data_IF_396530990378
#
_entry.id   IF_396530990378
#
_cell.length_a   1.000
_cell.length_b   1.000
_cell.length_c   1.000
_cell.angle_alpha   90.00
_cell.angle_beta   90.00
_cell.angle_gamma   90.00
#
_symmetry.space_group_name_H-M   'P 1'
#
loop_
_entity.id
_entity.type
_entity.pdbx_description
1 polymer ?
#
# COMPACT_ATOMS: atom_id res chain seq x y z
N UNK A 1 21.60 -27.88 0.56
CA UNK A 1 20.52 -27.31 -0.48
C UNK A 1 19.32 -26.57 0.24
N UNK A 2 19.26 -25.13 0.05
CA UNK A 2 18.05 -24.37 0.43
C UNK A 2 16.78 -24.98 0.24
N UNK A 3 15.78 -25.21 1.38
CA UNK A 3 14.27 -25.95 1.40
C UNK A 3 14.07 -25.01 -0.28
N UNK A 4 13.22 -25.46 -0.94
CA UNK A 4 12.55 -25.14 -2.20
C UNK A 4 11.33 -23.85 -1.29
N UNK A 5 10.74 -23.27 -2.10
CA UNK A 5 9.55 -22.62 -1.59
C UNK A 5 8.37 -23.07 -1.10
N UNK A 6 8.42 -24.28 -1.72
CA UNK A 6 7.13 -25.43 -1.83
C UNK A 6 7.43 -26.18 -0.73
N UNK A 7 8.31 -26.43 0.14
CA UNK A 7 8.79 -27.66 1.28
C UNK A 7 9.10 -25.98 2.39
N UNK A 8 9.38 -25.43 2.30
CA UNK A 8 9.61 -23.92 2.99
C UNK A 8 7.78 -23.78 3.43
N UNK A 9 6.78 -23.45 2.80
CA UNK A 9 5.23 -23.65 2.62
C UNK A 9 5.03 -24.66 3.54
N UNK A 10 5.01 -25.35 3.10
CA UNK A 10 4.81 -26.92 4.31
C UNK A 10 5.43 -26.73 5.40
N UNK A 11 6.46 -26.91 5.78
CA UNK A 11 7.04 -26.79 7.03
C UNK A 11 6.40 -25.72 8.05
N UNK A 12 6.24 -24.33 7.09
CA UNK A 12 5.59 -23.27 7.86
C UNK A 12 4.20 -23.21 7.83
N UNK A 13 3.29 -23.75 7.42
CA UNK A 13 1.89 -23.57 7.21
C UNK A 13 0.91 -24.22 7.95
N UNK A 14 1.95 -25.74 7.27
CA UNK A 14 0.60 -27.15 7.30
C UNK A 14 0.57 -27.04 8.77
N UNK A 15 -0.16 -27.65 9.26
CA UNK A 15 -1.05 -27.76 10.85
C UNK A 15 -2.06 -28.92 10.68
N UNK A 16 -1.74 -29.18 12.11
CA UNK A 16 -3.04 -30.88 11.90
C UNK A 16 -4.45 -30.31 11.41
N UNK A 17 -4.79 -28.97 11.57
CA UNK A 17 -6.16 -28.88 11.32
C UNK A 17 -6.17 -28.32 9.96
N UNK A 18 -4.98 -28.11 8.96
CA UNK A 18 -5.63 -28.47 7.66
C UNK A 18 -5.91 -30.05 6.96
N UNK A 19 -6.89 -29.43 6.14
CA UNK A 19 -7.80 -30.58 5.70
C UNK A 19 -7.35 -31.22 4.18
N UNK A 20 -6.71 -30.35 3.44
CA UNK A 20 -6.15 -30.71 1.91
C UNK A 20 -5.34 -29.26 1.70
N UNK A 21 -4.44 -29.71 0.75
CA UNK A 21 -3.42 -28.84 0.34
C UNK A 21 -3.60 -29.06 -1.05
N UNK A 22 -4.06 -27.89 -2.00
CA UNK A 22 -4.14 -27.89 -3.38
C UNK A 22 -3.17 -26.95 -4.21
N UNK A 23 -2.58 -28.02 -4.73
CA UNK A 23 -2.01 -27.30 -6.22
C UNK A 23 -1.42 -27.49 -7.48
N UNK A 24 -1.24 -26.62 -8.70
CA UNK A 24 -2.05 -26.80 -9.93
C UNK A 24 -0.88 -27.24 -10.41
N UNK A 25 0.26 -26.90 -10.13
CA UNK A 25 1.57 -27.84 -10.54
C UNK A 25 2.03 -29.35 -10.66
N UNK A 26 2.24 -30.43 -10.99
CA UNK A 26 2.86 -31.32 -10.94
C UNK A 26 3.92 -31.70 -10.14
N UNK A 27 5.21 -31.61 -10.32
CA UNK A 27 6.47 -31.48 -9.86
C UNK A 27 6.43 -30.28 -8.46
N UNK A 28 5.53 -29.35 -8.08
CA UNK A 28 5.35 -29.33 -6.99
C UNK A 28 4.83 -30.00 -6.34
N UNK A 29 3.25 -30.65 -6.25
CA UNK A 29 2.58 -31.27 -5.71
C UNK A 29 3.55 -32.70 -5.39
N UNK A 30 3.96 -33.21 -6.40
CA UNK A 30 5.24 -34.50 -5.85
C UNK A 30 6.01 -34.19 -4.96
N UNK A 31 7.15 -32.95 -5.01
CA UNK A 31 7.52 -32.07 -4.09
C UNK A 31 6.96 -32.07 -2.58
N UNK A 32 5.39 -31.35 -2.48
CA UNK A 32 5.08 -31.15 -1.25
C UNK A 32 4.60 -32.57 -1.07
N UNK A 33 4.11 -33.89 -1.46
CA UNK A 33 3.28 -35.31 -1.27
C UNK A 33 4.57 -35.98 0.04
N UNK A 34 6.00 -34.87 -0.99
CA UNK A 34 7.52 -36.27 -0.14
C UNK A 34 7.59 -35.69 0.74
N UNK A 35 7.57 -34.32 0.81
CA UNK A 35 7.82 -33.88 2.05
C UNK A 35 6.40 -33.65 3.35
N UNK A 36 5.16 -33.62 3.26
CA UNK A 36 3.93 -34.07 3.72
C UNK A 36 4.21 -35.13 4.64
N UNK A 37 4.31 -36.23 3.58
CA UNK A 37 4.68 -37.91 4.54
C UNK A 37 5.51 -37.95 5.21
N UNK A 38 6.49 -37.41 5.18
CA UNK A 38 7.35 -36.65 6.67
C UNK A 38 6.78 -36.90 7.78
N UNK A 39 5.92 -35.85 7.72
CA UNK A 39 5.30 -35.16 8.99
C UNK A 39 4.16 -35.58 9.48
N UNK A 40 3.41 -36.02 8.67
CA UNK A 40 2.00 -36.03 8.83
C UNK A 40 1.45 -37.65 8.46
N UNK A 41 2.53 -38.44 8.53
CA UNK A 41 2.14 -39.98 7.30
C UNK A 41 0.92 -40.92 7.76
N UNK A 42 0.36 -40.00 8.46
CA UNK A 42 -0.95 -40.70 8.74
C UNK A 42 -2.42 -39.89 7.69
N UNK A 43 -2.03 -38.84 7.18
CA UNK A 43 -2.81 -38.29 6.19
C UNK A 43 -2.28 -38.23 4.86
N UNK A 44 -2.63 -39.54 3.94
CA UNK A 44 -1.97 -39.85 2.85
C UNK A 44 -2.79 -38.89 1.24
N UNK A 45 -4.24 -38.80 1.87
CA UNK A 45 -4.72 -38.19 0.74
C UNK A 45 -4.72 -36.23 0.82
N UNK A 46 -3.66 -35.73 2.04
CA UNK A 46 -3.94 -34.68 2.25
C UNK A 46 -3.72 -33.62 0.97
N UNK A 47 -2.43 -34.19 -0.01
CA UNK A 47 -2.45 -33.35 -1.22
C UNK A 47 -3.59 -33.84 -2.68
N UNK A 48 -3.39 -32.51 -3.13
CA UNK A 48 -5.06 -32.32 -4.06
C UNK A 48 -4.09 -31.76 -5.60
N UNK A 49 -3.98 -32.51 -6.86
CA UNK A 49 -3.60 -31.57 -8.13
C UNK A 49 -4.85 -31.17 -8.51
N UNK A 50 -4.82 -30.18 -9.05
CA UNK A 50 -5.97 -29.28 -9.44
C UNK A 50 -5.65 -29.32 -11.17
N UNK A 51 -6.67 -29.94 -11.63
CA UNK A 51 -6.00 -30.04 -13.30
C UNK A 51 -7.28 -29.63 -14.34
N UNK A 52 -8.10 -28.85 -13.81
CA UNK A 52 -9.01 -27.90 -14.68
C UNK A 52 -8.63 -26.82 -15.36
N UNK A 53 -8.73 -27.68 -16.52
CA UNK A 53 -8.49 -26.26 -17.60
C UNK A 53 -9.16 -25.31 -17.58
N UNK A 54 -10.35 -24.96 -17.05
CA UNK A 54 -11.59 -23.91 -17.19
C UNK A 54 -11.38 -22.86 -15.86
N UNK A 55 -10.83 -23.07 -15.36
CA UNK A 55 -10.88 -22.12 -13.82
C UNK A 55 -9.09 -22.29 -12.97
N UNK A 56 -8.80 -21.23 -12.71
CA UNK A 56 -7.66 -20.99 -11.53
C UNK A 56 -7.91 -21.86 -10.33
N UNK A 57 -6.86 -22.08 -9.34
CA UNK A 57 -7.14 -22.02 -8.10
C UNK A 57 -7.87 -21.22 -7.35
N UNK A 58 -7.16 -20.22 -7.68
CA UNK A 58 -8.20 -18.58 -7.22
C UNK A 58 -9.24 -18.58 -7.35
N UNK A 59 -9.66 -18.75 -8.85
CA UNK A 59 -11.14 -18.94 -9.04
C UNK A 59 -12.39 -20.22 -8.43
N UNK A 60 -11.41 -21.02 -8.33
CA UNK A 60 -11.99 -22.09 -7.71
C UNK A 60 -12.56 -21.70 -6.04
N UNK A 61 -11.30 -21.29 -5.27
CA UNK A 61 -11.60 -20.64 -3.99
C UNK A 61 -11.59 -19.44 -3.34
N UNK A 62 -12.33 -19.25 -4.98
CA UNK A 62 -12.81 -17.51 -4.83
C UNK A 62 -11.94 -16.37 -4.32
N UNK A 63 -10.61 -16.35 -4.14
CA UNK A 63 -9.55 -15.86 -3.27
C UNK A 63 -8.91 -14.17 -4.35
N UNK A 64 -9.51 -14.87 -5.35
CA UNK A 64 -9.23 -12.93 -6.32
C UNK A 64 -9.39 -11.69 -6.01
N UNK A 65 -10.35 -11.65 -4.85
CA UNK A 65 -10.77 -10.47 -4.03
C UNK A 65 -9.79 -9.76 -2.85
N UNK A 66 -9.15 -11.01 -2.39
CA UNK A 66 -8.59 -11.08 -1.27
C UNK A 66 -6.55 -11.05 -1.55
N UNK A 67 -6.52 -11.42 -3.13
CA UNK A 67 -5.53 -11.57 -3.75
C UNK A 67 -5.30 -9.82 -4.11
N UNK A 68 -5.99 -9.56 -4.81
CA UNK A 68 -6.54 -7.90 -5.04
C UNK A 68 -5.88 -6.86 -4.06
N UNK A 69 -6.55 -7.42 -2.71
CA UNK A 69 -6.44 -6.65 -1.57
C UNK A 69 -5.18 -6.18 -0.73
N UNK A 70 -4.51 -7.59 -1.14
CA UNK A 70 -3.04 -7.68 -0.21
C UNK A 70 -2.22 -6.19 -1.15
N UNK A 71 -2.48 -6.04 -2.43
CA UNK A 71 -1.64 -4.72 -2.76
C UNK A 71 -2.67 -3.64 -2.86
N UNK A 72 -4.00 -3.33 -2.77
CA UNK A 72 -4.44 -2.32 -2.06
C UNK A 72 -4.45 -1.68 -1.20
N UNK A 73 -4.16 -0.31 -1.48
CA UNK A 73 -3.74 0.14 -0.06
C UNK A 73 -5.49 0.08 0.99
N UNK A 74 -6.25 -0.13 0.21
CA UNK A 74 -7.68 -0.05 1.07
C UNK A 74 -7.95 -1.65 1.18
N UNK A 75 -8.73 -2.38 2.01
CA UNK A 75 -9.26 -2.87 2.56
C UNK A 75 -10.66 -2.89 3.09
N UNK A 76 -11.73 -3.67 2.47
CA UNK A 76 -13.18 -3.97 2.92
C UNK A 76 -13.51 -4.54 4.43
N UNK A 77 -14.43 -3.78 4.92
CA UNK A 77 -14.84 -4.72 6.56
C UNK A 77 -16.20 -5.17 6.11
N UNK A 78 -16.38 -6.71 6.56
CA UNK A 78 -17.79 -6.92 6.76
C UNK A 78 -18.77 -6.28 6.87
N UNK A 79 -18.97 -5.03 7.54
CA UNK A 79 -20.09 -4.04 7.81
C UNK A 79 -20.26 -2.86 6.79
N UNK A 80 -19.60 -3.00 5.95
CA UNK A 80 -19.58 -2.14 4.60
C UNK A 80 -18.06 -0.97 5.42
N UNK A 81 -17.93 -1.17 6.02
CA UNK A 81 -16.35 0.08 6.27
C UNK A 81 -15.21 -0.50 5.84
N UNK A 82 -14.07 0.13 5.85
CA UNK A 82 -12.82 -0.10 5.83
C UNK A 82 -11.70 0.21 6.32
N UNK A 83 -10.86 -0.61 6.34
CA UNK A 83 -9.23 -0.31 6.67
C UNK A 83 -8.27 0.42 5.77
N UNK A 84 -7.47 1.23 5.88
CA UNK A 84 -6.31 1.96 5.36
C UNK A 84 -4.88 1.96 5.40
N UNK A 85 -4.05 1.28 4.94
CA UNK A 85 -2.92 1.13 4.98
C UNK A 85 -2.24 2.35 4.19
N UNK A 86 -1.17 3.16 5.09
CA UNK A 86 -0.20 4.19 4.39
C UNK A 86 1.21 3.91 5.36
N UNK A 87 1.86 3.71 4.18
CA UNK A 87 3.35 2.84 4.39
C UNK A 87 4.14 4.86 4.83
N UNK A 88 4.47 4.76 5.74
CA UNK A 88 5.74 6.23 6.13
C UNK A 88 7.43 5.47 5.93
N UNK A 89 8.23 6.37 6.35
CA UNK A 89 9.58 6.04 6.46
C UNK A 89 9.66 5.38 7.66
N UNK A 90 9.11 5.28 8.53
CA UNK A 90 9.45 4.65 10.11
C UNK A 90 8.59 3.18 10.59
N UNK A 91 7.25 3.90 10.34
CA UNK A 91 5.83 2.94 10.64
C UNK A 91 5.38 2.63 9.19
N UNK A 92 4.27 1.78 9.94
CA UNK A 92 2.66 1.30 9.05
C UNK A 92 2.02 2.17 9.90
N UNK A 93 1.75 3.32 9.21
CA UNK A 93 -0.11 3.75 9.82
C UNK A 93 -1.29 3.16 9.38
N UNK A 94 -2.50 2.73 10.09
CA UNK A 94 -3.56 2.04 9.99
C UNK A 94 -4.90 2.75 10.23
N UNK A 95 -5.46 3.49 9.11
CA UNK A 95 -6.93 4.20 9.86
C UNK A 95 -8.10 3.18 9.19
N UNK A 96 -9.04 3.55 9.79
CA UNK A 96 -10.39 2.86 10.10
C UNK A 96 -11.48 3.79 9.80
N UNK A 97 -12.37 3.29 8.59
CA UNK A 97 -13.17 3.83 8.46
C UNK A 97 -14.32 3.03 8.55
N UNK A 98 -15.46 3.65 9.15
CA UNK A 98 -17.40 2.92 8.94
C UNK A 98 -17.70 2.98 7.99
N UNK A 99 -17.50 3.51 6.64
CA UNK A 99 -18.38 3.76 5.59
C UNK A 99 -19.35 4.83 5.54
N UNK A 100 -20.46 4.44 4.73
CA UNK A 100 -21.83 5.46 4.86
C UNK A 100 -22.54 4.89 6.03
N UNK A 101 -22.75 3.57 6.65
CA UNK A 101 -23.07 3.10 7.19
C UNK A 101 -23.90 3.96 8.67
N UNK A 102 -24.64 4.62 8.79
CA UNK A 102 -24.97 4.91 10.18
C UNK A 102 -25.85 6.45 10.43
N UNK A 103 -26.90 6.26 11.10
CA UNK A 103 -27.36 7.48 11.75
C UNK A 103 -27.17 8.03 13.36
N UNK A 104 -27.29 9.25 13.55
CA UNK A 104 -26.30 9.94 14.68
C UNK A 104 -27.11 8.99 16.06
N UNK A 105 -27.62 8.14 15.65
CA UNK A 105 -28.44 7.57 17.12
C UNK A 105 -27.58 6.48 17.31
N UNK A 106 -27.23 5.94 16.58
CA UNK A 106 -26.29 4.28 16.67
C UNK A 106 -24.64 4.36 16.70
N UNK A 107 -24.17 5.90 17.13
CA UNK A 107 -22.73 5.76 16.38
C UNK A 107 -21.83 4.80 17.58
N UNK A 108 -21.73 5.17 18.52
CA UNK A 108 -20.96 4.23 19.66
C UNK A 108 -20.93 2.64 19.57
N UNK A 109 -22.41 2.17 18.78
CA UNK A 109 -22.51 0.45 18.90
C UNK A 109 -21.93 0.38 17.37
N UNK A 110 -22.04 0.90 16.24
CA UNK A 110 -21.53 1.11 14.87
C UNK A 110 -20.31 1.10 14.90
N UNK A 111 -19.48 2.62 16.08
CA UNK A 111 -18.02 2.45 16.26
C UNK A 111 -16.92 1.14 16.46
N UNK A 112 -17.82 0.65 17.75
CA UNK A 112 -17.38 -0.25 18.59
C UNK A 112 -17.37 -2.08 17.66
N UNK A 113 -18.39 -2.38 16.50
CA UNK A 113 -18.80 -2.97 15.99
C UNK A 113 -17.76 -2.85 14.62
N UNK A 114 -17.36 -1.63 14.12
CA UNK A 114 -16.68 -1.51 13.11
C UNK A 114 -15.03 -1.67 13.43
N UNK A 115 -14.48 -1.36 14.65
CA UNK A 115 -13.35 -1.55 15.21
C UNK A 115 -13.41 -2.32 15.65
N UNK A 116 -14.45 -3.78 15.45
CA UNK A 116 -13.91 -5.19 16.38
C UNK A 116 -13.63 -5.56 14.90
N UNK A 117 -14.23 -5.46 13.74
CA UNK A 117 -14.04 -6.23 12.64
C UNK A 117 -12.47 -5.67 12.34
N UNK A 118 -12.16 -4.41 12.15
CA UNK A 118 -10.51 -4.09 11.91
C UNK A 118 -9.88 -4.49 12.81
N UNK A 119 -9.96 -4.77 14.01
CA UNK A 119 -8.81 -5.83 14.95
C UNK A 119 -8.65 -7.09 13.95
N UNK A 120 -9.63 -7.71 13.71
CA UNK A 120 -9.47 -9.13 12.90
C UNK A 120 -8.58 -8.89 11.59
N UNK A 121 -9.30 -7.62 10.39
CA UNK A 121 -8.78 -8.01 9.42
C UNK A 121 -7.25 -7.45 9.28
N UNK A 122 -6.97 -6.56 10.35
CA UNK A 122 -5.90 -5.59 10.32
C UNK A 122 -4.67 -6.82 10.35
N UNK A 123 -4.99 -7.82 11.68
CA UNK A 123 -4.58 -9.33 11.77
C UNK A 123 -4.04 -9.93 10.51
N UNK A 124 -5.05 -9.80 9.71
CA UNK A 124 -5.29 -10.88 8.87
C UNK A 124 -4.27 -10.40 7.33
N UNK A 125 -4.44 -8.86 7.28
CA UNK A 125 -3.86 -8.27 6.09
C UNK A 125 -2.28 -7.91 6.87
N UNK A 126 -1.76 -7.86 8.18
CA UNK A 126 -0.59 -8.04 8.42
C UNK A 126 0.38 -9.28 8.42
N UNK A 127 -0.52 -9.97 8.32
CA UNK A 127 0.26 -11.43 8.02
C UNK A 127 0.27 -11.59 5.95
N UNK A 128 -0.78 -11.37 5.89
CA UNK A 128 -0.92 -11.42 4.07
C UNK A 128 -0.16 -10.64 3.26
N UNK A 129 0.05 -9.38 3.71
CA UNK A 129 0.94 -8.68 3.29
C UNK A 129 2.67 -8.43 3.68
N UNK A 130 2.91 -9.25 4.75
CA UNK A 130 3.98 -9.26 5.34
C UNK A 130 4.96 -7.79 5.75
N UNK A 131 3.89 -7.17 6.45
CA UNK A 131 3.83 -5.87 7.24
C UNK A 131 4.79 -6.80 8.55
N UNK A 132 6.00 -5.48 8.74
CA UNK A 132 6.97 -5.71 9.97
C UNK A 132 7.05 -4.89 10.30
N UNK A 133 7.77 -4.21 11.54
CA UNK A 133 8.23 -3.18 11.96
C UNK A 133 7.11 -3.04 13.01
N UNK A 134 7.56 -0.71 13.38
CA UNK A 134 6.10 -0.19 13.94
C UNK A 134 4.77 -0.18 13.37
N UNK A 135 3.64 -0.45 13.75
CA UNK A 135 2.70 -0.30 13.04
C UNK A 135 1.96 -0.07 13.85
N UNK A 136 0.91 1.55 13.76
CA UNK A 136 0.23 2.07 14.54
C UNK A 136 -1.32 2.34 13.87
N UNK A 137 -2.34 2.19 14.56
CA UNK A 137 -3.80 1.72 14.45
C UNK A 137 -4.43 3.07 14.88
N UNK A 138 -5.45 3.82 14.21
CA UNK A 138 -5.78 4.58 14.09
C UNK A 138 -7.42 4.24 14.55
N UNK A 139 -8.13 4.14 15.66
CA UNK A 139 -9.70 3.07 15.13
C UNK A 139 -10.43 4.52 15.90
N UNK A 140 -11.65 3.97 15.37
CA UNK A 140 -12.74 5.06 15.65
C UNK A 140 -12.79 5.29 16.83
N UNK A 141 -12.95 6.82 17.53
CA UNK A 141 -12.82 6.85 18.94
C UNK A 141 -13.80 6.14 19.81
N UNK A 142 -13.70 5.41 20.79
CA UNK A 142 -14.63 4.93 21.54
C UNK A 142 -14.52 5.43 23.11
N UNK A 143 -15.59 6.21 23.59
CA UNK A 143 -15.82 6.57 24.60
C UNK A 143 -16.14 5.62 26.09
N UNK A 144 -16.86 4.25 25.75
CA UNK A 144 -17.04 3.08 26.56
C UNK A 144 -15.45 2.20 27.00
N UNK A 145 -15.01 2.37 28.35
CA UNK A 145 -13.83 1.53 28.61
C UNK A 145 -13.87 0.31 28.01
N UNK A 146 -15.41 -0.82 28.41
CA UNK A 146 -15.43 -2.29 28.07
C UNK A 146 -15.33 -2.28 26.74
N UNK A 147 -15.83 -1.61 25.65
CA UNK A 147 -15.17 -1.50 24.11
C UNK A 147 -13.80 -1.19 23.62
N UNK A 148 -13.48 -0.43 24.44
CA UNK A 148 -12.05 -0.63 24.35
C UNK A 148 -11.19 -1.65 25.04
N UNK A 149 -11.56 -2.38 25.84
CA UNK A 149 -10.85 -3.78 26.03
C UNK A 149 -11.31 -4.89 25.46
N UNK A 150 -12.36 -4.90 24.86
CA UNK A 150 -13.03 -5.70 23.84
C UNK A 150 -12.31 -5.51 22.40
N UNK A 151 -11.74 -4.65 21.87
CA UNK A 151 -11.01 -4.17 20.79
C UNK A 151 -9.95 -4.59 21.15
N UNK A 152 -9.10 -4.41 22.05
CA UNK A 152 -7.71 -4.73 22.70
C UNK A 152 -7.93 -6.20 22.61
N UNK A 153 -8.88 -7.14 23.23
CA UNK A 153 -8.48 -8.57 23.36
C UNK A 153 -8.72 -9.34 22.31
N UNK A 154 -9.68 -8.52 21.01
CA UNK A 154 -10.34 -9.10 19.46
C UNK A 154 -8.59 -9.31 18.83
N UNK A 155 -7.85 -7.90 18.87
CA UNK A 155 -6.80 -7.26 18.25
C UNK A 155 -5.07 -8.94 18.63
N UNK A 156 -5.57 -9.05 20.05
CA UNK A 156 -4.80 -9.92 20.64
C UNK A 156 -4.64 -11.15 20.14
N UNK A 157 -6.25 -11.28 19.96
CA UNK A 157 -6.74 -13.37 19.96
C UNK A 157 -6.60 -13.33 18.19
N UNK A 158 -7.07 -12.37 17.19
CA UNK A 158 -6.67 -12.40 16.09
C UNK A 158 -4.73 -12.60 15.64
N UNK A 159 -3.97 -11.71 16.64
CA UNK A 159 -2.43 -12.19 16.32
C UNK A 159 -1.92 -13.63 16.55
N UNK A 160 -2.73 -14.27 17.53
CA UNK A 160 -2.39 -15.60 18.53
C UNK A 160 -1.51 -17.02 16.98
N UNK A 161 -2.49 -16.41 15.79
CA UNK A 161 -2.24 -17.11 14.59
C UNK A 161 -1.01 -16.54 13.99
N UNK A 162 -0.31 -15.66 14.39
CA UNK A 162 0.89 -15.03 13.66
C UNK A 162 2.55 -16.11 14.02
N UNK A 163 2.84 -16.30 13.17
CA UNK A 163 4.05 -16.84 13.55
C UNK A 163 5.33 -15.50 13.43
N UNK A 164 5.37 -14.68 13.12
CA UNK A 164 5.81 -13.59 13.18
C UNK A 164 6.24 -13.25 14.82
N UNK A 165 6.79 -12.74 15.91
CA UNK A 165 6.90 -12.50 16.64
C UNK A 165 6.15 -10.78 16.82
N UNK A 166 5.53 -10.53 17.77
CA UNK A 166 4.88 -9.48 17.58
C UNK A 166 4.76 -9.20 19.41
N UNK A 167 4.70 -8.36 19.64
CA UNK A 167 4.13 -7.16 20.32
C UNK A 167 2.72 -6.24 20.33
N UNK A 168 1.70 -6.12 21.39
CA UNK A 168 0.41 -5.74 20.94
C UNK A 168 -0.06 -4.06 22.67
N UNK A 169 0.97 -3.46 21.88
CA UNK A 169 -0.03 -2.66 23.04
C UNK A 169 -0.98 -2.43 23.27
N UNK A 170 -1.89 -1.50 24.35
CA UNK A 170 -2.46 -1.32 24.85
C UNK A 170 -3.17 0.36 23.99
N UNK A 171 -4.22 0.46 24.12
CA UNK A 171 -5.18 1.52 23.87
C UNK A 171 -4.56 3.00 24.40
N UNK A 172 -3.86 3.71 23.60
CA UNK A 172 -3.10 4.93 24.38
C UNK A 172 -4.24 6.23 24.43
N UNK A 173 -3.81 6.88 25.51
CA UNK A 173 -5.11 7.94 25.60
C UNK A 173 -5.81 9.20 24.11
N UNK A 174 -4.84 8.66 23.55
CA UNK A 174 -5.42 9.80 22.20
C UNK A 174 -5.73 8.56 21.00
N UNK A 175 -6.37 7.70 21.68
CA UNK A 175 -7.14 6.12 20.78
C UNK A 175 -6.16 5.37 19.48
N UNK A 176 -4.95 5.54 19.76
CA UNK A 176 -3.96 4.98 19.17
C UNK A 176 -3.69 3.65 19.35
N UNK A 177 -3.31 2.45 18.78
CA UNK A 177 -2.77 1.42 19.38
C UNK A 177 -2.16 1.11 18.60
N UNK A 178 -0.85 0.88 19.13
CA UNK A 178 0.84 0.18 18.68
C UNK A 178 1.00 -1.38 18.52
N UNK A 179 1.46 -1.88 17.53
CA UNK A 179 2.10 -2.88 17.24
C UNK A 179 3.46 -3.12 17.36
N UNK A 180 4.37 -4.36 17.48
CA UNK A 180 5.64 -4.30 16.96
C UNK A 180 5.43 -5.99 16.57
N UNK A 181 5.93 -5.98 14.95
CA UNK A 181 5.56 -7.30 14.41
C UNK A 181 7.20 -7.75 13.73
N UNK A 182 7.81 -8.82 14.27
CA UNK A 182 8.93 -9.04 13.22
C UNK A 182 8.76 -9.53 12.00
N UNK A 183 10.18 -9.20 11.09
CA UNK A 183 10.07 -8.93 9.60
C UNK A 183 10.24 -10.48 9.34
N UNK A 184 9.85 -10.90 8.80
CA UNK A 184 10.10 -12.81 8.53
C UNK A 184 10.95 -12.52 6.47
N UNK A 185 10.15 -11.76 5.90
CA UNK A 185 11.00 -11.36 4.51
C UNK A 185 10.59 -9.77 4.39
N UNK A 186 10.94 -9.75 3.25
CA UNK A 186 10.81 -9.02 2.00
C UNK A 186 9.00 -8.78 1.93
N UNK A 187 8.18 -7.74 2.64
CA UNK A 187 6.81 -7.38 2.31
C UNK A 187 6.93 -7.59 0.78
N UNK A 188 5.60 -8.41 0.67
CA UNK A 188 4.63 -7.93 -0.74
C UNK A 188 4.55 -7.14 -1.31
N UNK A 189 4.70 -6.02 -0.87
CA UNK A 189 4.51 -4.90 -1.66
C UNK A 189 5.25 -4.08 -2.26
N UNK A 190 6.43 -4.55 -0.67
CA UNK A 190 8.14 -3.88 -2.09
C UNK A 190 8.72 -5.42 -2.60
N UNK A 191 8.16 -6.04 -3.08
CA UNK A 191 8.83 -7.15 -3.58
C UNK A 191 7.70 -6.49 -5.56
N UNK A 192 7.07 -6.19 -5.30
CA UNK A 192 6.19 -5.96 -6.53
C UNK A 192 5.93 -4.35 -7.01
N UNK A 193 6.42 -3.34 -5.79
CA UNK A 193 6.56 -2.42 -6.31
C UNK A 193 7.52 -1.36 -6.22
N UNK A 194 7.83 -0.36 -6.98
CA UNK A 194 8.97 0.72 -7.41
C UNK A 194 8.36 1.95 -6.92
N UNK A 195 9.40 2.87 -6.32
CA UNK A 195 8.77 4.63 -6.27
C UNK A 195 8.13 5.19 -7.01
N UNK A 196 7.67 5.72 -7.01
CA UNK A 196 6.80 6.71 -7.79
C UNK A 196 7.76 7.64 -8.70
N UNK A 197 8.09 7.90 -10.07
CA UNK A 197 8.98 8.36 -10.49
C UNK A 197 8.21 10.04 -10.77
N UNK A 198 7.31 10.30 -10.67
CA UNK A 198 6.89 11.53 -10.20
C UNK A 198 7.12 12.48 -9.19
N UNK A 199 7.10 11.85 -7.88
CA UNK A 199 6.58 12.48 -6.62
C UNK A 199 7.65 11.52 -5.95
N UNK A 200 8.68 10.40 -6.25
CA UNK A 200 9.80 9.58 -4.98
C UNK A 200 9.15 9.03 -4.24
N UNK A 201 7.51 9.19 -4.31
CA UNK A 201 6.45 8.54 -2.80
C UNK A 201 6.16 9.05 -2.06
N UNK A 202 6.67 10.20 -2.28
CA UNK A 202 5.70 11.15 -1.31
C UNK A 202 4.33 11.55 -1.19
N UNK A 203 3.45 11.53 -2.55
CA UNK A 203 1.87 11.48 -2.50
C UNK A 203 1.49 12.73 -3.29
N UNK A 204 2.56 13.33 -3.12
CA UNK A 204 2.30 15.08 -3.22
C UNK A 204 3.13 15.30 -4.69
N UNK A 205 2.64 16.48 -4.98
CA UNK A 205 3.81 17.07 -6.26
C UNK A 205 2.95 18.74 -5.99
N UNK A 206 4.17 19.52 -6.31
CA UNK A 206 4.10 20.96 -5.97
C UNK A 206 3.04 21.18 -7.30
N UNK A 207 1.81 22.39 -7.01
CA UNK A 207 1.06 22.68 -8.03
C UNK A 207 2.06 23.86 -8.97
N UNK A 208 0.61 23.91 -9.97
CA UNK A 208 1.09 24.02 -11.23
C UNK A 208 1.48 25.94 -11.33
N UNK A 209 0.77 26.66 -10.35
CA UNK A 209 1.12 27.92 -9.85
C UNK A 209 2.34 28.25 -9.35
N UNK A 210 2.59 27.50 -8.10
CA UNK A 210 3.79 27.28 -7.44
C UNK A 210 5.27 27.24 -8.91
N UNK A 211 4.78 25.83 -9.31
CA UNK A 211 5.96 25.66 -10.71
C UNK A 211 6.08 26.70 -11.58
N UNK A 212 4.87 27.60 -12.05
CA UNK A 212 5.03 28.39 -13.41
C UNK A 212 6.02 29.38 -12.35
N UNK A 213 5.66 29.97 -10.88
CA UNK A 213 6.68 30.79 -10.39
C UNK A 213 7.95 30.56 -10.48
N UNK A 214 8.42 29.40 -10.23
CA UNK A 214 9.67 29.20 -10.10
C UNK A 214 10.67 29.16 -11.53
N UNK A 215 9.88 28.70 -12.23
CA UNK A 215 9.86 28.59 -14.03
C UNK A 215 10.22 30.06 -14.33
N UNK A 216 9.23 30.92 -13.76
CA UNK A 216 9.52 31.92 -13.89
C UNK A 216 11.02 32.63 -13.81
N UNK A 217 11.09 32.72 -12.47
CA UNK A 217 12.43 33.22 -12.12
C UNK A 217 13.80 32.61 -12.43
N UNK A 218 13.56 31.22 -13.07
CA UNK A 218 14.27 30.32 -13.56
C UNK A 218 14.82 31.13 -15.23
N UNK A 219 13.39 31.35 -15.80
CA UNK A 219 13.64 32.01 -17.26
C UNK A 219 14.41 33.69 -17.45
N UNK A 220 13.78 34.31 -16.26
CA UNK A 220 14.29 35.77 -15.99
C UNK A 220 15.93 35.42 -15.58
N UNK A 221 16.18 34.13 -15.05
CA UNK A 221 18.04 34.28 -14.44
C UNK A 221 18.92 33.75 -15.57
N UNK A 222 18.22 33.08 -16.69
CA UNK A 222 18.61 32.26 -17.46
C UNK A 222 18.55 33.89 -18.78
N UNK A 223 17.94 34.71 -18.64
CA UNK A 223 17.86 35.90 -19.70
C UNK A 223 18.79 36.94 -19.38
N UNK A 224 19.19 36.92 -17.70
CA UNK A 224 20.29 38.46 -17.29
C UNK A 224 21.43 37.39 -17.79
N UNK A 225 21.60 36.18 -18.09
CA UNK A 225 22.97 35.69 -18.11
C UNK A 225 23.68 35.22 -19.39
N UNK A 226 22.45 35.23 -20.07
CA UNK A 226 22.84 34.66 -21.45
C UNK A 226 23.88 35.47 -22.44
N UNK A 227 24.67 34.64 -23.12
CA UNK A 227 25.96 35.04 -23.93
C UNK A 227 25.63 35.56 -25.26
N UNK A 228 24.32 35.17 -25.71
CA UNK A 228 23.72 35.12 -27.11
C UNK A 228 22.73 35.84 -27.41
N UNK A 229 22.63 37.39 -27.27
CA UNK A 229 21.13 38.09 -27.33
C UNK A 229 20.46 37.74 -28.43
N UNK A 230 21.02 37.37 -29.69
CA UNK A 230 20.33 37.53 -31.12
C UNK A 230 19.49 35.51 -31.14
N UNK A 231 19.65 34.44 -30.26
CA UNK A 231 19.19 33.57 -30.36
C UNK A 231 17.49 33.50 -29.62
N UNK A 232 16.77 32.92 -29.53
CA UNK A 232 15.61 32.90 -28.44
C UNK A 232 16.32 31.55 -27.70
N UNK A 233 15.68 31.89 -26.29
CA UNK A 233 15.71 31.46 -25.10
C UNK A 233 14.94 30.25 -25.09
N UNK A 234 15.10 29.03 -25.14
CA UNK A 234 14.65 27.65 -25.52
C UNK A 234 13.95 27.36 -23.81
N UNK A 235 13.20 27.06 -23.28
CA UNK A 235 13.18 26.80 -21.81
C UNK A 235 11.84 25.58 -21.72
N UNK A 236 12.95 23.99 -22.05
CA UNK A 236 12.41 22.91 -21.88
C UNK A 236 11.31 22.86 -20.35
N UNK A 237 10.36 22.43 -20.51
CA UNK A 237 9.94 21.97 -18.97
C UNK A 237 8.16 20.51 -19.38
N UNK A 238 8.29 20.42 -18.02
CA UNK A 238 6.70 19.33 -18.28
C UNK A 238 5.41 20.06 -18.97
N UNK A 239 5.07 18.94 -19.78
CA UNK A 239 4.10 19.26 -21.06
C UNK A 239 2.90 20.09 -20.05
N UNK A 240 2.72 20.13 -18.91
CA UNK A 240 1.23 20.43 -18.29
C UNK A 240 1.85 21.54 -17.99
N UNK A 241 2.95 22.21 -17.31
CA UNK A 241 3.63 23.36 -17.00
C UNK A 241 3.86 23.85 -17.87
N UNK A 242 4.34 23.79 -19.46
CA UNK A 242 4.16 24.46 -20.28
C UNK A 242 2.91 25.16 -20.62
N UNK A 243 2.37 24.14 -21.36
CA UNK A 243 0.86 24.56 -21.29
C UNK A 243 0.14 25.61 -20.37
N UNK A 244 0.55 25.78 -19.25
CA UNK A 244 0.14 26.79 -17.87
C UNK A 244 1.13 28.07 -18.17
N UNK A 245 2.13 28.11 -18.15
CA UNK A 245 2.67 28.93 -18.96
C UNK A 245 2.15 29.71 -19.67
N UNK A 246 2.06 29.09 -20.94
CA UNK A 246 1.51 29.78 -22.18
C UNK A 246 0.40 30.02 -22.30
N UNK A 247 -0.09 29.89 -21.23
CA UNK A 247 -2.20 30.67 -21.36
C UNK A 247 -2.07 31.22 -19.76
N UNK A 248 -1.87 30.97 -18.95
CA UNK A 248 -2.04 31.43 -17.69
C UNK A 248 -0.71 32.75 -17.01
N UNK A 249 0.30 32.35 -17.84
CA UNK A 249 1.44 33.45 -17.26
C UNK A 249 1.99 34.06 -18.92
N UNK A 250 1.10 33.88 -19.57
CA UNK A 250 1.88 34.63 -21.28
C UNK A 250 2.11 36.08 -21.19
N UNK A 251 0.86 36.55 -20.24
CA UNK A 251 1.40 38.22 -20.25
C UNK A 251 2.81 38.10 -19.72
N UNK A 252 3.50 37.63 -18.45
CA UNK A 252 4.19 37.84 -17.69
C UNK A 252 5.60 37.23 -18.81
N UNK A 253 5.42 36.03 -19.44
CA UNK A 253 6.46 36.05 -20.49
C UNK A 253 6.66 37.24 -21.68
N UNK A 254 5.58 37.43 -22.55
CA UNK A 254 5.55 38.44 -22.97
C UNK A 254 6.33 40.32 -22.51
N UNK A 255 6.18 40.17 -20.89
CA UNK A 255 6.95 41.30 -20.58
C UNK A 255 8.14 41.16 -20.04
N UNK A 256 8.61 40.08 -19.61
CA UNK A 256 10.22 39.63 -19.71
C UNK A 256 10.58 39.68 -21.61
N UNK A 257 9.98 39.55 -22.18
CA UNK A 257 10.72 39.42 -23.52
C UNK A 257 10.96 40.66 -23.96
N UNK A 258 9.55 41.51 -23.55
CA UNK A 258 10.41 43.22 -24.12
C UNK A 258 11.01 43.76 -23.02
N UNK A 259 11.49 43.22 -21.96
CA UNK A 259 12.41 43.65 -21.02
C UNK A 259 13.83 43.58 -21.46
N UNK A 260 14.16 42.46 -22.00
CA UNK A 260 15.06 41.45 -22.18
C UNK A 260 15.60 41.81 -23.80
N UNK A 261 14.63 42.37 -24.37
CA UNK A 261 14.98 42.13 -26.34
C UNK A 261 15.05 40.81 -26.86
N UNK A 262 14.53 39.65 -26.35
CA UNK A 262 14.41 38.50 -26.38
C UNK A 262 13.36 37.88 -26.72
N UNK A 263 13.26 36.73 -27.10
CA UNK A 263 12.45 35.51 -27.29
C UNK A 263 12.22 34.57 -26.71
N UNK A 264 11.14 34.09 -26.35
CA UNK A 264 11.08 32.50 -25.00
C UNK A 264 10.18 31.99 -25.55
N UNK A 265 10.99 31.14 -25.87
CA UNK A 265 9.66 29.03 -26.33
C UNK A 265 10.21 28.54 -25.38
N UNK A 266 9.12 28.22 -25.32
CA UNK A 266 8.23 27.49 -23.84
C UNK A 266 8.49 25.84 -24.61
N UNK A 267 9.10 25.04 -24.41
CA UNK A 267 8.89 23.43 -25.25
C UNK A 267 8.36 22.37 -23.90
N UNK A 268 7.75 21.39 -24.70
CA UNK A 268 7.48 20.21 -23.93
C UNK A 268 8.41 19.28 -24.04
N UNK A 269 9.08 19.50 -22.55
CA UNK A 269 10.00 18.11 -22.46
C UNK A 269 9.04 16.52 -22.80
N UNK A 270 9.59 16.03 -24.01
CA UNK A 270 9.26 14.67 -24.33
C UNK A 270 9.54 13.65 -23.79
N UNK A 271 10.22 13.52 -22.43
CA UNK A 271 10.35 12.38 -20.86
C UNK A 271 9.69 13.08 -20.12
N UNK A 272 9.24 12.41 -19.47
CA UNK A 272 9.60 12.47 -18.18
C UNK A 272 10.75 12.54 -17.42
N UNK A 273 11.28 13.41 -16.86
CA UNK A 273 12.18 13.77 -15.88
C UNK A 273 12.26 12.51 -14.96
N UNK A 274 12.57 11.76 -14.99
CA UNK A 274 13.18 10.68 -13.50
C UNK A 274 14.46 11.53 -13.42
N UNK A 275 14.17 12.32 -12.14
CA UNK A 275 15.45 12.98 -11.27
C UNK A 275 14.87 12.89 -10.10
#
# INVERSE_FOLDING_TARGET
>A
QEPTLASRAVRDYLTTDVAEVWCDHQETADEVIAFASLIFPRQPNLVKVHNDPGRTLWERFNLKKQLEEIYSREASLPSGGSIVFDQTEALMAVDVNSGKIGGKSNFPEMAFRTNTEAAQAVAEQLRLRDIGGQVVIDFIEMRDKNHLREVEKTMRNAMKGDRARYDVGKMSKFGLMEIVRQRLGSSAISISTEPCPCCGGTGTRRNLEWQALQAIKEIDSLLRHRRDPDKALVYETAPELAVYLLNKKRKKLLEMEAEFDAVIEVEPQAKLASE
#
